data_IF_792643994037
#
_entry.id   IF_792643994037
#
_cell.length_a   1.000
_cell.length_b   1.000
_cell.length_c   1.000
_cell.angle_alpha   90.00
_cell.angle_beta   90.00
_cell.angle_gamma   90.00
#
_symmetry.space_group_name_H-M   'P 1'
#
loop_
_entity.id
_entity.type
_entity.pdbx_description
1 polymer ?
#
# COMPACT_ATOMS: atom_id res chain seq x y z
N UNK A 1 -3.17 4.94 11.53
CA UNK A 1 -3.45 4.07 10.03
C UNK A 1 -3.71 3.12 9.77
N UNK A 2 -4.41 3.14 9.01
CA UNK A 2 -4.60 1.23 8.76
C UNK A 2 -4.58 0.66 7.37
N UNK A 3 -4.38 -0.03 6.71
CA UNK A 3 -3.73 -0.35 5.43
C UNK A 3 -5.33 -0.70 4.36
N UNK A 4 -5.46 0.31 3.70
CA UNK A 4 -6.68 -0.38 2.87
C UNK A 4 -7.23 -1.38 2.43
N UNK A 5 -5.97 -2.20 2.00
CA UNK A 5 -5.96 -3.64 1.41
C UNK A 5 -6.72 -4.72 2.40
N UNK A 6 -6.02 -4.71 3.58
CA UNK A 6 -6.73 -5.78 4.66
C UNK A 6 -7.48 -5.14 5.52
N UNK A 7 -7.49 -4.17 5.97
CA UNK A 7 -8.21 -3.43 6.92
C UNK A 7 -7.70 -3.39 8.30
N UNK A 8 -6.51 -4.29 8.20
CA UNK A 8 -5.60 -4.17 9.91
C UNK A 8 -5.10 -2.85 9.77
N UNK A 9 -4.69 -2.55 11.11
CA UNK A 9 -3.73 -1.38 11.67
C UNK A 9 -2.25 -1.92 11.96
N UNK A 10 -1.54 -0.22 11.64
CA UNK A 10 -0.27 -0.65 11.13
C UNK A 10 0.38 -0.74 12.62
N UNK A 11 0.93 -1.90 13.07
CA UNK A 11 1.73 -2.09 13.97
C UNK A 11 3.08 -1.46 14.01
N UNK A 12 3.89 -1.25 15.35
CA UNK A 12 4.88 -0.81 14.94
C UNK A 12 6.11 -1.65 14.68
N UNK A 13 6.20 -2.80 14.64
CA UNK A 13 6.67 -3.70 13.47
C UNK A 13 6.31 -4.12 12.09
N UNK A 14 5.43 -3.24 11.67
CA UNK A 14 4.84 -3.45 10.54
C UNK A 14 5.37 -3.26 9.65
N UNK A 15 5.79 -4.07 8.68
CA UNK A 15 6.95 -3.61 7.20
C UNK A 15 5.61 -3.03 6.66
N UNK A 16 5.78 -1.28 6.37
CA UNK A 16 5.22 -0.74 5.42
C UNK A 16 5.83 -0.08 4.33
N UNK A 17 5.08 0.04 3.10
CA UNK A 17 5.64 1.00 1.97
C UNK A 17 4.53 2.41 1.73
N UNK A 18 5.03 3.22 1.78
CA UNK A 18 4.46 4.87 0.99
C UNK A 18 4.55 5.13 -0.13
N UNK A 19 3.61 5.36 -0.77
CA UNK A 19 3.56 5.26 -2.35
C UNK A 19 4.14 6.65 -2.45
N UNK A 20 4.32 7.39 -3.27
CA UNK A 20 4.21 8.96 -4.07
C UNK A 20 3.27 9.72 -3.66
N UNK A 21 1.82 8.98 -3.72
CA UNK A 21 0.86 9.87 -3.53
C UNK A 21 0.32 9.57 -2.30
N UNK A 22 1.07 9.16 -1.03
CA UNK A 22 1.22 9.55 0.20
C UNK A 22 0.42 8.39 1.08
N UNK A 23 0.11 7.82 0.44
CA UNK A 23 -1.19 6.25 0.61
C UNK A 23 0.13 5.25 1.28
N UNK A 24 -0.02 4.39 2.15
CA UNK A 24 0.70 3.45 2.78
C UNK A 24 -0.21 2.44 3.04
N UNK A 25 0.55 1.01 2.90
CA UNK A 25 0.23 -0.38 3.00
C UNK A 25 1.24 -1.04 3.51
N UNK A 26 0.55 -2.36 4.06
CA UNK A 26 1.39 -3.41 4.27
C UNK A 26 2.06 -3.66 3.12
N UNK A 27 3.43 -3.84 3.17
CA UNK A 27 4.81 -4.78 1.96
C UNK A 27 3.99 -5.50 1.51
N UNK A 28 3.53 -7.05 2.31
CA UNK A 28 2.95 -8.16 1.66
C UNK A 28 1.25 -7.36 0.93
N UNK A 29 0.57 -6.74 1.57
CA UNK A 29 -0.33 -6.33 0.63
C UNK A 29 -0.70 -5.51 -0.44
N UNK A 30 0.48 -4.49 -0.41
CA UNK A 30 1.00 -4.04 -1.44
C UNK A 30 1.67 -4.88 -3.08
N UNK A 31 2.61 -6.17 -2.25
CA UNK A 31 3.19 -6.63 -3.07
C UNK A 31 2.24 -7.49 -4.11
N UNK A 32 0.97 -8.40 -3.22
CA UNK A 32 -0.37 -8.85 -3.86
C UNK A 32 -0.92 -8.21 -4.38
N UNK A 33 -1.24 -6.91 -4.46
CA UNK A 33 -2.00 -6.56 -5.33
C UNK A 33 -1.30 -5.60 -6.67
N UNK A 34 0.01 -5.25 -6.43
CA UNK A 34 0.40 -4.97 -7.74
C UNK A 34 0.87 -6.00 -8.56
N UNK A 35 1.05 -7.30 -8.41
CA UNK A 35 0.36 -8.42 -9.24
C UNK A 35 -0.45 -8.42 -10.12
N UNK A 36 -1.58 -7.76 -10.02
CA UNK A 36 -2.67 -7.66 -10.55
C UNK A 36 -2.62 -6.67 -11.35
N UNK A 37 -2.80 -5.18 -10.56
CA UNK A 37 -2.87 -3.55 -10.99
C UNK A 37 -1.46 -2.97 -10.37
N UNK A 38 -1.07 -2.25 -11.50
CA UNK A 38 0.02 -0.63 -11.06
C UNK A 38 -0.75 0.35 -10.51
N UNK A 39 -1.76 0.60 -10.17
CA UNK A 39 -2.45 1.72 -9.47
C UNK A 39 -2.51 1.68 -7.84
N UNK A 40 -2.46 2.91 -7.33
CA UNK A 40 -2.69 2.81 -6.00
C UNK A 40 -4.12 2.38 -5.31
N UNK A 41 -4.28 0.91 -4.28
CA UNK A 41 -5.58 0.70 -3.99
C UNK A 41 -6.59 1.56 -3.56
N UNK A 42 -6.24 2.63 -3.02
CA UNK A 42 -6.88 3.88 -2.51
C UNK A 42 -7.42 5.05 -3.52
N UNK A 43 -6.32 5.59 -3.85
CA UNK A 43 -6.76 6.44 -5.05
C UNK A 43 -6.79 6.55 -6.68
N UNK A 44 -6.16 5.30 -6.71
CA UNK A 44 -5.93 4.68 -7.80
C UNK A 44 -5.15 5.77 -9.09
N UNK A 45 -4.21 6.76 -8.23
CA UNK A 45 -2.83 6.82 -9.35
C UNK A 45 -2.13 5.80 -9.47
N UNK A 46 -1.14 5.80 -10.66
CA UNK A 46 -0.33 5.78 -10.56
C UNK A 46 0.70 4.61 -9.48
N UNK A 47 1.44 3.73 -9.41
CA UNK A 47 2.02 3.27 -8.61
C UNK A 47 3.54 3.55 -9.18
N UNK A 48 4.57 5.42 -8.94
CA UNK A 48 5.48 5.72 -9.02
C UNK A 48 6.36 5.04 -7.69
N UNK A 49 7.40 4.72 -7.79
CA UNK A 49 8.11 4.16 -6.63
C UNK A 49 9.03 5.50 -6.41
N UNK A 50 9.41 6.21 -5.53
CA UNK A 50 10.91 6.96 -5.03
C UNK A 50 11.90 6.58 -5.23
#
# INVERSE_FOLDING_TARGET
DDCSICTEKFEANSLVYELKCGHMFHKMCLRKWLNHKTICPYCRDEVIWL
#
